data_IF_710269452146
#
_entry.id   IF_710269452146
#
_cell.length_a   1.000
_cell.length_b   1.000
_cell.length_c   1.000
_cell.angle_alpha   90.00
_cell.angle_beta   90.00
_cell.angle_gamma   90.00
#
_symmetry.space_group_name_H-M   'P 1'
#
loop_
_entity.id
_entity.type
_entity.pdbx_description
1 polymer ?
#
# COMPACT_ATOMS: atom_id res chain seq x y z
N UNK A 1 -22.85 -19.13 10.26
CA UNK A 1 -22.60 -17.78 10.85
C UNK A 1 -23.26 -16.72 10.08
N UNK A 2 -23.18 -15.78 10.97
CA UNK A 2 -23.55 -14.83 10.16
C UNK A 2 -22.76 -14.01 9.59
N UNK A 3 -23.17 -13.73 8.10
CA UNK A 3 -21.69 -12.70 7.30
C UNK A 3 -20.80 -11.91 8.21
N UNK A 4 -19.41 -11.45 8.60
CA UNK A 4 -19.48 -10.50 8.86
C UNK A 4 -19.70 -8.95 8.29
N UNK A 5 -19.70 -7.94 8.84
CA UNK A 5 -20.04 -6.87 8.53
C UNK A 5 -18.66 -5.99 8.18
N UNK A 6 -18.98 -5.26 6.73
CA UNK A 6 -17.95 -4.65 6.03
C UNK A 6 -18.42 -3.22 6.22
N UNK A 7 -17.26 -2.31 6.61
CA UNK A 7 -17.39 -1.05 6.95
C UNK A 7 -15.73 -0.27 6.27
N UNK A 8 -16.03 0.56 5.60
CA UNK A 8 -14.98 1.74 5.13
C UNK A 8 -14.62 2.41 6.30
N UNK A 9 -13.58 2.53 6.46
CA UNK A 9 -13.00 3.67 7.07
C UNK A 9 -11.97 4.63 6.62
N UNK A 10 -12.69 4.99 5.38
CA UNK A 10 -12.04 6.07 4.53
C UNK A 10 -13.04 7.21 4.71
N UNK A 11 -12.19 8.71 5.39
CA UNK A 11 -12.71 9.48 6.11
C UNK A 11 -12.92 10.85 4.91
N UNK A 12 -11.43 10.42 4.22
CA UNK A 12 -11.53 11.64 2.90
C UNK A 12 -11.20 12.92 3.72
N UNK A 13 -11.10 13.42 4.82
CA UNK A 13 -10.20 14.51 5.27
C UNK A 13 -9.88 14.04 6.60
N UNK A 14 -8.73 15.49 6.73
CA UNK A 14 -7.91 15.43 8.31
C UNK A 14 -9.18 16.64 8.64
N UNK A 15 -9.68 17.08 8.90
CA UNK A 15 -10.60 18.21 9.15
C UNK A 15 -11.39 17.69 10.70
N UNK A 16 -10.96 17.54 11.75
CA UNK A 16 -11.77 17.64 12.89
C UNK A 16 -11.23 16.48 13.63
N UNK A 17 -11.92 15.74 15.37
CA UNK A 17 -11.61 14.85 15.44
C UNK A 17 -12.09 13.58 15.33
N UNK A 18 -11.24 12.63 15.07
CA UNK A 18 -11.16 11.19 14.48
C UNK A 18 -12.81 11.09 14.42
N UNK A 19 -12.78 9.87 13.42
CA UNK A 19 -14.17 9.40 13.71
C UNK A 19 -14.21 8.30 14.13
N UNK A 20 -15.59 8.27 14.99
CA UNK A 20 -15.34 6.79 15.94
C UNK A 20 -16.21 6.17 15.71
N UNK A 21 -15.57 4.43 15.39
CA UNK A 21 -16.36 3.32 15.12
C UNK A 21 -16.92 2.41 16.65
N UNK A 22 -17.63 1.47 16.17
CA UNK A 22 -17.88 0.37 17.63
C UNK A 22 -18.38 -0.80 16.40
N UNK A 23 -17.14 -1.58 17.23
CA UNK A 23 -16.92 -3.23 16.46
C UNK A 23 -17.50 -3.89 17.49
N UNK A 24 -18.18 -3.55 18.45
CA UNK A 24 -19.49 -4.65 19.48
C UNK A 24 -20.28 -5.15 18.69
N UNK A 25 -20.21 -6.22 18.76
CA UNK A 25 -21.43 -7.53 18.98
C UNK A 25 -21.45 -8.50 17.81
N UNK A 26 -20.67 -8.43 16.47
CA UNK A 26 -19.97 -9.00 15.68
C UNK A 26 -18.83 -8.48 15.06
N UNK A 27 -18.58 -10.19 14.03
CA UNK A 27 -17.40 -10.03 13.05
C UNK A 27 -17.42 -8.84 12.35
N UNK A 28 -16.43 -7.62 12.08
CA UNK A 28 -16.38 -6.39 11.29
C UNK A 28 -14.96 -6.69 10.67
N UNK A 29 -15.21 -6.32 9.48
CA UNK A 29 -13.79 -6.29 8.01
C UNK A 29 -14.07 -4.56 8.09
N UNK A 30 -12.86 -3.54 8.52
CA UNK A 30 -12.69 -2.51 8.23
C UNK A 30 -11.91 -2.33 7.50
N UNK A 31 -12.10 -1.60 6.08
CA UNK A 31 -11.50 -1.54 4.62
C UNK A 31 -11.47 -0.36 4.93
N UNK A 32 -9.73 -0.13 4.59
CA UNK A 32 -8.91 1.25 4.67
C UNK A 32 -8.39 0.79 3.30
N UNK A 33 -8.13 2.40 2.40
CA UNK A 33 -7.42 2.58 1.15
C UNK A 33 -6.45 3.82 1.53
N UNK A 34 -5.20 3.40 1.41
CA UNK A 34 -4.26 4.30 1.33
C UNK A 34 -4.19 5.70 0.75
N UNK A 35 -4.79 5.64 -0.29
CA UNK A 35 -5.42 6.80 -1.82
C UNK A 35 -6.49 7.77 -1.15
N UNK A 36 -6.75 7.37 0.36
CA UNK A 36 -8.02 8.26 0.48
C UNK A 36 -7.49 8.55 2.29
N UNK A 37 -7.60 9.52 2.73
CA UNK A 37 -7.74 10.09 3.88
C UNK A 37 -8.23 9.25 5.10
N UNK A 38 -7.54 8.74 6.01
CA UNK A 38 -8.13 7.81 7.32
C UNK A 38 -7.91 8.58 8.61
N UNK A 39 -8.73 9.17 9.65
CA UNK A 39 -8.33 9.21 10.58
C UNK A 39 -9.78 9.19 11.83
N UNK A 40 -9.29 7.73 12.60
CA UNK A 40 -10.34 7.06 13.16
C UNK A 40 -9.86 6.43 14.47
N UNK A 41 -11.00 5.97 15.25
CA UNK A 41 -11.14 5.31 16.33
C UNK A 41 -12.13 4.39 16.07
N UNK A 42 -11.08 3.09 16.18
CA UNK A 42 -12.14 2.01 16.53
C UNK A 42 -12.00 1.08 18.17
N UNK A 43 -13.45 1.35 18.80
CA UNK A 43 -13.58 0.73 20.11
C UNK A 43 -14.19 -0.51 20.10
N UNK A 44 -14.09 -1.17 21.08
CA UNK A 44 -14.29 -2.45 21.30
C UNK A 44 -14.07 -3.82 20.00
N UNK A 45 -12.66 -3.34 19.24
CA UNK A 45 -12.50 -4.17 18.25
C UNK A 45 -11.84 -5.70 19.09
N UNK A 46 -12.28 -6.91 18.46
CA UNK A 46 -12.04 -7.97 18.45
C UNK A 46 -11.43 -9.35 17.68
N UNK A 47 -11.43 -10.15 18.79
CA UNK A 47 -10.33 -11.68 18.13
C UNK A 47 -10.96 -11.95 16.54
N UNK A 48 -12.29 -11.55 16.37
CA UNK A 48 -12.42 -11.97 14.64
C UNK A 48 -12.70 -10.25 13.89
N UNK A 49 -12.47 -9.46 14.19
CA UNK A 49 -12.69 -8.35 13.67
C UNK A 49 -11.15 -8.25 12.68
N UNK A 50 -11.22 -7.81 11.42
CA UNK A 50 -10.11 -7.11 10.96
C UNK A 50 -9.89 -5.81 10.35
N UNK A 51 -8.73 -5.86 10.07
CA UNK A 51 -8.57 -4.44 8.92
C UNK A 51 -7.88 -4.69 7.54
N UNK A 52 -8.70 -4.96 6.47
CA UNK A 52 -8.29 -4.94 5.33
C UNK A 52 -7.96 -3.75 4.83
N UNK A 53 -6.25 -3.65 3.99
CA UNK A 53 -5.61 -2.79 3.71
C UNK A 53 -5.39 -2.87 2.15
N UNK A 54 -6.00 -1.73 2.11
CA UNK A 54 -5.56 -1.32 0.30
C UNK A 54 -4.91 -0.81 -0.40
N UNK A 55 -4.15 -0.57 -1.68
CA UNK A 55 -3.14 0.56 -2.11
C UNK A 55 -2.09 0.21 -1.86
N UNK A 56 -1.73 -0.15 -0.35
CA UNK A 56 -0.28 -0.83 -0.33
C UNK A 56 -0.19 -1.55 0.56
N UNK A 57 1.56 -1.89 0.42
CA UNK A 57 1.44 -3.37 1.41
C UNK A 57 1.86 -2.76 2.80
N UNK A 58 1.22 -4.12 3.70
CA UNK A 58 1.52 -4.03 5.20
C UNK A 58 2.41 -3.21 5.76
N UNK A 59 3.34 -3.63 5.03
CA UNK A 59 4.79 -3.88 5.96
C UNK A 59 5.47 -1.58 5.56
N UNK A 60 4.56 -1.46 4.82
CA UNK A 60 4.90 0.41 4.57
C UNK A 60 4.24 1.00 5.48
N UNK A 61 3.39 0.46 6.32
CA UNK A 61 2.58 0.71 7.57
C UNK A 61 3.44 0.94 8.55
N UNK A 62 3.22 2.02 9.93
CA UNK A 62 4.10 2.23 10.97
C UNK A 62 2.88 1.69 12.08
N UNK A 63 3.78 1.00 13.24
CA UNK A 63 2.59 -0.10 14.37
C UNK A 63 3.77 0.21 15.40
N UNK A 64 2.95 1.41 16.59
CA UNK A 64 2.98 1.61 17.58
C UNK A 64 1.89 1.78 18.86
N UNK A 65 2.40 1.45 19.87
CA UNK A 65 1.76 1.83 20.98
C UNK A 65 1.36 3.73 21.63
N UNK A 66 0.07 3.93 21.74
CA UNK A 66 -0.63 5.34 21.74
C UNK A 66 0.57 6.35 22.94
N UNK A 67 0.76 7.41 22.71
CA UNK A 67 1.49 7.78 23.86
C UNK A 67 0.27 8.63 24.73
N UNK A 68 -0.70 8.62 24.83
CA UNK A 68 -1.70 9.42 25.26
C UNK A 68 -2.43 7.86 26.12
N UNK A 69 -2.57 6.81 25.66
CA UNK A 69 -3.28 5.72 26.26
C UNK A 69 -2.27 4.49 25.78
N UNK A 70 -1.21 3.74 26.96
CA UNK A 70 -0.67 3.01 26.27
C UNK A 70 -1.45 1.17 26.29
N UNK A 71 -2.77 1.80 26.43
CA UNK A 71 -3.63 0.38 25.99
C UNK A 71 -3.89 0.19 24.50
N UNK A 72 -3.64 1.50 23.64
CA UNK A 72 -4.08 1.59 22.68
C UNK A 72 -3.35 1.16 21.59
N UNK A 73 -3.40 0.60 19.94
CA UNK A 73 -2.52 0.42 19.30
C UNK A 73 -2.84 1.64 18.09
N UNK A 74 -1.78 2.36 17.50
CA UNK A 74 -1.43 3.44 16.64
C UNK A 74 -1.25 2.69 15.21
N UNK A 75 -1.85 2.84 14.32
CA UNK A 75 -1.59 1.88 12.80
C UNK A 75 -1.18 3.53 12.16
N UNK A 76 -0.38 4.04 11.27
CA UNK A 76 -0.30 4.98 10.74
C UNK A 76 0.32 4.48 9.33
N UNK A 77 0.09 5.46 8.10
CA UNK A 77 1.26 5.47 7.07
C UNK A 77 0.65 6.87 6.60
N UNK A 78 1.95 7.34 6.05
CA UNK A 78 1.58 9.13 5.22
C UNK A 78 3.04 8.71 4.00
N UNK A 79 1.77 8.99 3.30
CA UNK A 79 2.79 10.04 1.99
C UNK A 79 2.71 11.37 1.70
N UNK A 80 3.52 11.52 1.01
CA UNK A 80 3.62 13.11 -0.08
C UNK A 80 2.91 13.78 1.32
N UNK A 81 3.04 15.45 1.12
CA UNK A 81 2.48 15.93 2.49
C UNK A 81 1.30 15.93 2.84
N UNK A 82 0.78 14.91 3.49
CA UNK A 82 -0.56 14.55 4.19
C UNK A 82 -1.86 14.48 2.96
N UNK A 83 -1.68 14.42 1.72
CA UNK A 83 -2.71 13.80 0.92
C UNK A 83 -3.13 12.48 1.30
N UNK A 84 -2.00 11.32 1.15
CA UNK A 84 -2.13 10.30 1.62
C UNK A 84 -2.06 9.67 2.96
N UNK A 85 -3.01 10.13 3.83
CA UNK A 85 -2.33 9.84 5.39
C UNK A 85 -3.56 8.77 5.71
N UNK A 86 -3.17 7.94 6.57
CA UNK A 86 -3.91 7.03 7.35
C UNK A 86 -3.26 6.97 9.04
N UNK A 87 -4.48 7.23 9.80
CA UNK A 87 -4.38 7.25 11.27
C UNK A 87 -5.25 6.39 11.27
N UNK A 88 -5.47 4.94 12.49
CA UNK A 88 -5.98 4.31 12.97
C UNK A 88 -5.73 4.11 14.20
N UNK A 89 -7.05 4.15 15.28
CA UNK A 89 -6.32 4.18 16.84
C UNK A 89 -7.28 2.84 17.29
N UNK A 90 -6.96 1.72 17.58
CA UNK A 90 -7.31 0.97 18.41
C UNK A 90 -7.20 0.86 19.24
N UNK A 91 -8.70 1.17 20.28
CA UNK A 91 -9.07 1.62 21.42
C UNK A 91 -9.11 0.31 22.25
N UNK A 92 -8.25 0.46 23.50
CA UNK A 92 -8.07 -0.36 24.45
C UNK A 92 -7.63 -2.00 24.29
N UNK A 93 -6.82 -2.41 22.99
CA UNK A 93 -7.01 -3.15 22.82
C UNK A 93 -5.65 -3.98 22.92
N UNK A 94 -4.26 -3.19 23.94
CA UNK A 94 -3.16 -3.78 24.62
C UNK A 94 -3.36 -3.80 25.87
N UNK A 95 -2.87 -4.93 26.12
CA UNK A 95 -2.60 -5.78 27.50
C UNK A 95 -1.53 -5.13 28.47
N UNK A 96 -0.72 -4.55 27.45
CA UNK A 96 0.85 -3.54 28.23
C UNK A 96 1.87 -4.27 27.06
N UNK A 97 3.02 -3.60 27.08
CA UNK A 97 3.99 -4.16 26.12
C UNK A 97 4.26 -2.79 25.08
N UNK A 98 5.66 -2.46 24.55
CA UNK A 98 5.89 -1.75 23.66
C UNK A 98 5.41 -2.31 22.23
N UNK A 99 4.67 -1.53 21.55
CA UNK A 99 4.60 -1.67 19.61
C UNK A 99 5.48 -1.22 19.34
N UNK A 100 6.20 -1.46 18.35
CA UNK A 100 7.40 -0.70 17.72
C UNK A 100 7.27 -0.80 15.88
N UNK A 101 6.51 -2.45 15.59
CA UNK A 101 6.36 -3.04 13.94
C UNK A 101 5.30 -3.88 13.90
N UNK A 102 5.02 -4.54 13.03
CA UNK A 102 3.84 -5.55 12.70
C UNK A 102 3.39 -6.50 13.55
N UNK A 103 4.92 -7.35 13.91
CA UNK A 103 5.30 -8.29 14.69
C UNK A 103 4.94 -8.45 16.14
N UNK A 104 5.30 -7.13 16.44
CA UNK A 104 4.93 -6.48 17.86
C UNK A 104 3.61 -6.44 18.58
N UNK A 105 2.82 -5.82 17.08
CA UNK A 105 1.51 -5.58 17.27
C UNK A 105 0.58 -6.56 17.74
N UNK A 106 0.85 -7.95 16.73
CA UNK A 106 0.33 -9.22 16.66
C UNK A 106 0.48 -9.61 17.57
N UNK A 107 1.89 -10.04 18.03
CA UNK A 107 1.93 -10.54 19.40
C UNK A 107 1.33 -10.05 20.81
N UNK A 108 1.08 -8.64 20.82
CA UNK A 108 0.44 -7.46 21.68
C UNK A 108 -1.16 -7.79 21.76
N UNK A 109 -1.47 -8.04 20.33
CA UNK A 109 -3.11 -7.86 20.16
C UNK A 109 -3.53 -9.37 20.58
N UNK A 110 -2.49 -10.37 19.89
CA UNK A 110 -3.12 -11.73 20.21
C UNK A 110 -3.48 -12.85 19.10
N UNK A 111 -3.97 -11.95 17.80
CA UNK A 111 -4.13 -12.81 16.88
C UNK A 111 -3.62 -11.97 15.54
N UNK A 112 -3.94 -12.53 14.34
CA UNK A 112 -3.66 -11.44 13.45
C UNK A 112 -4.64 -10.55 12.73
N UNK A 113 -4.78 -9.55 12.72
CA UNK A 113 -5.90 -8.14 12.62
C UNK A 113 -5.68 -7.72 11.27
N UNK A 114 -4.39 -7.66 10.55
CA UNK A 114 -4.48 -7.34 9.35
C UNK A 114 -4.62 -7.92 7.96
N UNK A 115 -5.10 -7.67 6.97
CA UNK A 115 -5.67 -8.58 5.59
C UNK A 115 -4.73 -7.35 4.52
N UNK A 116 -4.15 -7.99 3.97
CA UNK A 116 -4.06 -7.18 2.34
C UNK A 116 -4.96 -7.59 1.42
N UNK A 117 -6.01 -6.92 1.01
CA UNK A 117 -6.85 -7.39 -0.15
C UNK A 117 -6.39 -7.16 -1.72
N UNK A 118 -5.39 -7.82 -2.43
CA UNK A 118 -5.27 -7.86 -3.71
C UNK A 118 -4.70 -8.61 -4.35
N UNK A 119 -4.84 -9.04 -5.74
CA UNK A 119 -4.40 -9.88 -6.57
C UNK A 119 -3.46 -9.97 -7.23
N UNK A 120 -2.64 -10.69 -6.39
CA UNK A 120 -0.93 -10.84 -6.52
C UNK A 120 -0.46 -11.34 -8.60
N UNK A 121 0.36 -10.64 -8.49
CA UNK A 121 0.87 -11.14 -9.93
C UNK A 121 2.33 -10.99 -9.83
N UNK A 122 3.35 -11.90 -10.24
CA UNK A 122 4.92 -11.80 -9.95
C UNK A 122 5.49 -12.05 -11.44
N UNK A 123 6.70 -11.76 -12.02
CA UNK A 123 6.55 -11.58 -13.38
C UNK A 123 8.73 -11.80 -13.65
N UNK A 124 9.07 -12.91 -12.49
CA UNK A 124 10.62 -12.94 -12.60
C UNK A 124 10.89 -13.69 -13.67
N UNK A 125 10.71 -13.38 -14.78
CA UNK A 125 10.55 -14.40 -16.48
C UNK A 125 12.03 -14.51 -16.79
N UNK A 126 12.99 -13.72 -15.85
CA UNK A 126 14.27 -14.07 -16.48
C UNK A 126 14.82 -13.64 -18.06
N UNK A 127 13.93 -13.59 -18.74
CA UNK A 127 14.21 -13.28 -20.48
C UNK A 127 13.60 -12.24 -20.50
N UNK A 128 14.35 -11.21 -21.65
CA UNK A 128 13.79 -9.87 -21.93
C UNK A 128 13.09 -9.41 -23.57
N UNK A 129 12.42 -10.69 -24.35
CA UNK A 129 12.51 -10.60 -25.65
C UNK A 129 11.22 -9.47 -25.84
N UNK A 130 10.21 -9.95 -25.26
CA UNK A 130 9.22 -9.35 -25.55
C UNK A 130 8.50 -8.81 -23.93
N UNK A 131 7.58 -7.95 -23.79
CA UNK A 131 7.00 -7.56 -22.60
C UNK A 131 5.64 -8.67 -22.45
N UNK A 132 5.58 -8.63 -21.15
CA UNK A 132 4.32 -9.19 -20.61
C UNK A 132 2.95 -8.52 -20.37
N UNK A 133 2.06 -8.49 -21.04
CA UNK A 133 0.96 -7.61 -20.65
C UNK A 133 -0.16 -7.96 -19.03
N UNK A 134 -0.05 -7.71 -18.14
CA UNK A 134 -0.79 -8.26 -17.76
C UNK A 134 -1.93 -6.77 -17.30
N UNK A 135 -3.40 -7.26 -17.00
CA UNK A 135 -4.19 -6.51 -16.87
C UNK A 135 -4.49 -6.58 -15.26
N UNK A 136 -4.54 -5.05 -14.76
CA UNK A 136 -4.98 -4.60 -13.21
C UNK A 136 -5.99 -4.48 -13.01
N UNK A 137 -7.04 -4.29 -14.39
CA UNK A 137 -8.29 -4.14 -14.24
C UNK A 137 -9.28 -4.98 -12.90
N UNK A 138 -10.23 -3.74 -12.26
CA UNK A 138 -11.08 -4.95 -11.56
C UNK A 138 -10.87 -4.41 -9.65
N UNK A 139 -10.62 -5.59 -9.13
CA UNK A 139 -10.27 -5.47 -7.77
C UNK A 139 -8.48 -4.39 -7.54
N UNK A 140 -8.19 -4.40 -6.47
CA UNK A 140 -6.53 -3.82 -6.09
C UNK A 140 -5.77 -4.80 -6.79
N UNK A 141 -4.48 -4.65 -7.63
CA UNK A 141 -3.53 -5.62 -7.84
C UNK A 141 -2.61 -5.25 -7.51
N UNK A 142 -1.36 -6.34 -6.82
CA UNK A 142 -0.47 -6.57 -6.63
C UNK A 142 0.76 -6.83 -7.40
N UNK A 143 1.93 -5.85 -8.12
CA UNK A 143 2.98 -6.55 -8.67
C UNK A 143 4.31 -6.81 -8.19
N UNK A 144 4.91 -8.18 -7.87
CA UNK A 144 5.77 -8.43 -7.29
C UNK A 144 7.16 -8.08 -8.08
N UNK A 145 8.21 -7.81 -7.73
CA UNK A 145 9.67 -7.35 -8.32
C UNK A 145 10.60 -7.61 -7.94
N UNK A 146 11.53 -8.36 -8.20
CA UNK A 146 12.32 -8.70 -7.42
C UNK A 146 13.60 -8.23 -8.49
N UNK A 147 14.29 -7.04 -7.88
CA UNK A 147 15.22 -6.06 -8.86
C UNK A 147 16.45 -6.72 -9.63
N UNK A 148 16.41 -8.00 -8.57
CA UNK A 148 17.83 -9.00 -8.61
C UNK A 148 17.73 -9.89 -10.28
N UNK A 149 16.20 -10.22 -9.94
CA UNK A 149 15.58 -10.57 -11.75
C UNK A 149 15.21 -9.95 -12.52
N UNK A 150 15.13 -10.19 -14.27
CA UNK A 150 14.81 -9.53 -15.00
C UNK A 150 13.81 -9.21 -14.82
N UNK A 151 13.10 -8.60 -15.25
CA UNK A 151 11.63 -7.89 -15.30
C UNK A 151 11.07 -6.98 -16.43
N UNK A 152 10.33 -7.59 -17.50
CA UNK A 152 9.91 -6.46 -18.23
C UNK A 152 7.76 -6.54 -18.72
N UNK A 153 7.78 -5.69 -17.97
CA UNK A 153 6.12 -6.10 -17.95
C UNK A 153 5.10 -4.48 -18.51
N UNK A 154 4.35 -4.89 -19.33
CA UNK A 154 3.41 -3.76 -19.46
C UNK A 154 1.97 -3.96 -18.47
N UNK A 155 1.73 -3.13 -17.21
CA UNK A 155 0.33 -3.05 -16.54
C UNK A 155 -0.24 -2.15 -17.15
N UNK A 156 -1.71 -2.93 -17.78
CA UNK A 156 -2.82 -1.90 -18.14
C UNK A 156 -3.85 -1.83 -17.08
N UNK A 157 -4.30 -0.60 -17.38
CA UNK A 157 -5.67 -0.21 -16.18
C UNK A 157 -5.05 0.27 -15.01
N UNK A 158 -3.73 0.24 -14.31
CA UNK A 158 -3.43 0.52 -13.57
C UNK A 158 -3.86 1.47 -12.81
N UNK A 159 -4.06 1.43 -11.15
CA UNK A 159 -5.10 2.54 -10.56
C UNK A 159 -5.41 2.75 -9.30
N UNK A 160 -5.78 3.55 -8.48
CA UNK A 160 -6.02 3.70 -7.18
C UNK A 160 -6.24 2.55 -6.03
N UNK A 161 -5.37 2.11 -5.57
CA UNK A 161 -5.74 0.38 -4.84
C UNK A 161 -4.63 -0.44 -5.47
N UNK A 162 -3.69 -0.49 -6.52
CA UNK A 162 -3.17 -1.05 -7.08
C UNK A 162 -1.13 -1.00 -6.33
N UNK A 163 -0.49 -1.96 -6.57
CA UNK A 163 1.01 -1.29 -5.90
C UNK A 163 1.67 -2.39 -6.40
N UNK A 164 3.12 -1.79 -6.66
CA UNK A 164 4.39 -2.58 -6.80
C UNK A 164 4.86 -3.10 -5.50
N UNK A 165 5.32 -4.09 -5.63
CA UNK A 165 6.25 -4.35 -4.38
C UNK A 165 7.39 -4.82 -5.03
N UNK A 166 8.92 -4.23 -4.65
CA UNK A 166 10.07 -4.44 -5.03
C UNK A 166 11.06 -4.89 -3.90
N UNK A 167 11.23 -5.72 -3.83
CA UNK A 167 12.55 -6.25 -3.45
C UNK A 167 13.93 -6.10 -4.09
N UNK A 168 14.66 -5.75 -3.36
CA UNK A 168 16.35 -6.10 -3.85
C UNK A 168 16.93 -4.67 -3.90
N UNK A 169 15.92 -3.25 -3.86
CA UNK A 169 16.80 -2.45 -4.50
C UNK A 169 15.64 -1.31 -3.74
N UNK A 170 16.00 -0.24 -3.98
CA UNK A 170 14.91 1.39 -3.09
C UNK A 170 14.76 2.09 -4.61
N UNK A 171 13.60 3.14 -3.95
CA UNK A 171 13.45 4.22 -5.21
C UNK A 171 14.33 4.69 -5.69
N UNK A 172 15.47 5.50 -4.96
CA UNK A 172 16.23 5.88 -5.23
C UNK A 172 17.51 5.55 -6.46
N UNK A 173 17.13 3.67 -6.65
CA UNK A 173 17.89 3.29 -7.70
C UNK A 173 17.00 2.84 -8.96
N UNK A 174 15.87 3.05 -8.90
CA UNK A 174 14.87 2.92 -9.98
C UNK A 174 14.89 4.44 -10.87
N UNK A 175 15.02 4.53 -12.06
CA UNK A 175 15.30 5.82 -13.10
C UNK A 175 13.16 5.67 -13.51
N UNK A 176 12.55 6.78 -13.22
CA UNK A 176 11.27 6.99 -13.63
C UNK A 176 10.89 8.37 -14.95
N UNK A 177 10.44 8.11 -15.90
CA UNK A 177 10.27 8.57 -17.06
C UNK A 177 8.90 8.45 -17.77
N UNK A 178 8.29 9.33 -18.23
CA UNK A 178 7.35 9.13 -19.25
C UNK A 178 7.87 8.37 -20.47
N UNK A 179 7.20 7.45 -21.22
CA UNK A 179 7.21 6.68 -22.33
C UNK A 179 7.25 8.22 -23.47
N UNK A 180 7.70 7.86 -24.21
CA UNK A 180 8.51 8.14 -25.62
C UNK A 180 7.21 8.34 -26.08
N UNK A 181 7.01 7.06 -26.42
CA UNK A 181 5.93 6.51 -27.56
C UNK A 181 4.50 7.07 -27.34
N UNK A 182 4.14 6.78 -25.95
CA UNK A 182 3.06 7.56 -25.05
C UNK A 182 3.44 8.39 -24.39
N UNK A 183 3.16 10.29 -24.22
CA UNK A 183 3.06 10.88 -23.26
C UNK A 183 2.54 10.37 -21.74
N UNK A 184 1.21 9.31 -21.74
CA UNK A 184 0.89 9.13 -20.88
C UNK A 184 0.99 8.18 -19.81
N UNK A 185 2.04 7.39 -20.50
CA UNK A 185 2.46 6.31 -19.97
C UNK A 185 3.88 6.84 -18.98
N UNK A 186 3.84 5.97 -17.66
CA UNK A 186 5.51 5.81 -16.58
C UNK A 186 5.61 4.56 -17.54
N UNK A 187 7.17 5.05 -17.29
CA UNK A 187 8.31 4.10 -17.61
C UNK A 187 9.33 4.17 -16.77
N UNK A 188 9.34 2.54 -15.92
CA UNK A 188 10.17 2.45 -14.54
C UNK A 188 11.13 1.66 -15.10
N UNK A 189 12.73 2.07 -14.51
CA UNK A 189 13.22 1.29 -15.39
C UNK A 189 15.18 1.07 -14.50
N UNK A 190 15.41 -0.34 -14.07
CA UNK A 190 16.73 -0.19 -13.33
C UNK A 190 17.50 -1.38 -13.55
N UNK A 191 18.78 -1.40 -13.60
CA UNK A 191 19.48 -2.39 -14.10
C UNK A 191 20.72 -2.79 -12.61
N UNK A 192 20.32 -3.75 -12.02
CA UNK A 192 21.19 -4.36 -10.82
C UNK A 192 22.68 -4.57 -11.35
N UNK A 193 23.44 -3.65 -10.86
CA UNK A 193 24.86 -3.38 -10.78
C UNK A 193 25.42 -5.07 -10.44
N UNK A 194 24.83 -5.85 -9.72
CA UNK A 194 25.52 -7.21 -9.20
C UNK A 194 25.23 -8.12 -10.11
N UNK A 195 24.07 -8.02 -10.37
CA UNK A 195 23.36 -9.96 -11.38
C UNK A 195 23.58 -9.28 -12.95
N UNK A 196 23.47 -8.04 -13.10
CA UNK A 196 22.78 -7.63 -14.64
C UNK A 196 21.67 -7.50 -14.96
N UNK A 197 20.95 -7.86 -14.06
CA UNK A 197 19.36 -8.11 -14.79
C UNK A 197 18.62 -6.61 -14.60
N UNK A 198 17.90 -6.84 -15.90
CA UNK A 198 17.09 -5.55 -16.18
C UNK A 198 15.92 -5.45 -15.70
N UNK A 199 15.51 -4.51 -15.22
CA UNK A 199 13.91 -4.14 -14.98
C UNK A 199 13.20 -3.21 -15.53
N UNK A 200 12.20 -3.25 -16.28
CA UNK A 200 11.24 -2.56 -17.35
C UNK A 200 10.15 -2.43 -16.90
N UNK A 201 9.16 -1.65 -16.50
CA UNK A 201 7.82 -1.65 -16.21
C UNK A 201 7.11 -0.78 -16.21
N UNK A 202 6.44 -0.52 -17.47
CA UNK A 202 5.31 0.26 -18.19
C UNK A 202 4.00 0.36 -17.59
N UNK A 203 3.38 1.49 -16.90
CA UNK A 203 2.46 1.50 -16.69
C UNK A 203 1.66 2.61 -17.65
N UNK A 204 0.48 1.74 -18.19
CA UNK A 204 0.24 1.93 -19.71
C UNK A 204 -1.19 3.09 -19.02
N UNK A 205 -1.08 4.45 -19.98
CA UNK A 205 -1.96 5.44 -19.31
C UNK A 205 -2.39 6.01 -17.89
N UNK A 206 -1.48 6.00 -17.17
CA UNK A 206 -1.79 6.56 -16.08
C UNK A 206 -1.24 7.68 -15.58
N UNK A 207 -0.64 8.78 -16.51
CA UNK A 207 -0.35 9.92 -16.08
C UNK A 207 -0.85 11.07 -16.45
N UNK A 208 -2.27 11.50 -16.16
CA UNK A 208 -2.93 11.97 -16.03
C UNK A 208 -2.75 13.64 -16.85
N UNK A 209 -1.51 14.66 -16.72
CA UNK A 209 -0.79 15.44 -16.94
C UNK A 209 0.54 15.65 -17.14
N UNK A 210 0.86 16.53 -18.27
CA UNK A 210 2.12 16.30 -18.81
C UNK A 210 3.27 17.08 -17.89
N UNK A 211 2.97 16.84 -16.91
CA UNK A 211 4.42 17.23 -15.56
C UNK A 211 5.80 16.49 -15.73
N UNK A 212 6.56 17.22 -15.52
CA UNK A 212 7.53 16.63 -15.35
C UNK A 212 7.19 15.20 -14.64
N UNK A 213 8.46 14.16 -14.83
CA UNK A 213 8.77 12.84 -14.42
C UNK A 213 10.19 12.69 -14.31
N UNK A 214 10.46 12.63 -13.16
CA UNK A 214 12.39 12.40 -13.21
C UNK A 214 12.66 11.80 -11.48
N UNK A 215 11.65 11.57 -11.58
CA UNK A 215 11.96 10.73 -9.78
C UNK A 215 10.68 9.72 -8.91
N UNK A 216 10.75 8.74 -8.17
CA UNK A 216 9.90 8.30 -7.47
C UNK A 216 8.72 8.97 -6.82
N UNK A 217 9.01 10.39 -6.24
CA UNK A 217 8.01 11.25 -5.59
C UNK A 217 7.56 12.25 -6.53
N UNK A 218 8.01 12.53 -7.88
CA UNK A 218 7.49 13.57 -9.08
C UNK A 218 6.30 12.77 -9.54
N UNK A 219 6.48 10.90 -9.94
CA UNK A 219 6.05 10.12 -10.53
C UNK A 219 4.30 9.81 -9.36
N UNK A 220 4.86 9.44 -8.08
CA UNK A 220 3.84 9.25 -7.54
C UNK A 220 2.91 10.45 -7.38
N UNK A 221 3.13 11.30 -7.46
CA UNK A 221 2.34 12.75 -7.19
C UNK A 221 2.00 13.06 -8.48
N UNK A 222 2.57 12.40 -9.88
CA UNK A 222 1.93 12.91 -10.74
C UNK A 222 0.33 11.70 -11.11
N UNK A 223 0.71 10.72 -10.71
CA UNK A 223 -0.52 9.55 -10.42
C UNK A 223 -1.42 9.83 -9.20
N UNK A 224 -0.80 10.54 -8.12
CA UNK A 224 -1.70 10.98 -7.40
C UNK A 224 -1.80 10.11 -6.26
N UNK A 225 -1.24 8.79 -6.26
CA UNK A 225 -1.11 7.70 -5.18
C UNK A 225 0.04 7.75 -4.96
N UNK A 226 0.95 6.77 -3.86
CA UNK A 226 1.77 5.93 -3.95
C UNK A 226 1.35 4.54 -4.67
N UNK A 227 2.10 4.46 -5.34
CA UNK A 227 2.25 3.01 -6.41
C UNK A 227 3.31 2.08 -6.02
N UNK A 228 4.72 2.10 -5.28
CA UNK A 228 5.47 1.69 -5.17
C UNK A 228 5.91 1.00 -4.14
N UNK A 229 6.08 0.24 -2.96
CA UNK A 229 6.78 -0.08 -1.69
C UNK A 229 8.32 -0.59 -2.29
N UNK A 230 8.98 -0.41 -1.04
CA UNK A 230 10.30 -1.85 -1.49
C UNK A 230 10.51 -1.89 -0.09
N UNK A 231 11.32 -3.21 -0.32
CA UNK A 231 11.69 -4.26 0.84
C UNK A 231 12.74 -4.61 0.99
#
# INVERSE_FOLDING_TARGET
>A
MPKPAIVSIDVGSLAGSPVVFNAAGRATTFTDNVSTITNVVIRHFRADDVIALTGIDRDSYNFSTAFDDPRDLVITYNFGAGTNFTSIVLDNVLSGGFVFDYETAVAAVGHDFIVNTCTEATIDVGTVVEAENLNAAGNNFCFEDDATATTNVVLESFAAGDYIKVSGATSTDYNFARSFDDINDLVITYTDPSSGATNVILLDDVLPDAGPVSNYIQAAAAIGFDFMTFA
#
